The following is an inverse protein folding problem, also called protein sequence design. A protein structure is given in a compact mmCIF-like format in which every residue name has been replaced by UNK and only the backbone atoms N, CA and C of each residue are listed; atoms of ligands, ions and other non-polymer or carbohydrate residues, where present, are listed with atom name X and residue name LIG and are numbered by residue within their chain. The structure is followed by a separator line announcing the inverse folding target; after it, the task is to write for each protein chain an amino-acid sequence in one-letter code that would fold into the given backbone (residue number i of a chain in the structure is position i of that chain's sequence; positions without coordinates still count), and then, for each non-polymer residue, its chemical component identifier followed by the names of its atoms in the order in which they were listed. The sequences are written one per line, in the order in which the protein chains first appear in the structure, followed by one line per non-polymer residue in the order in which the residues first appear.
data_IF_277632515006
#
_entry.id   IF_277632515006
#
_cell.length_a   1.000
_cell.length_b   1.000
_cell.length_c   1.000
_cell.angle_alpha   90.00
_cell.angle_beta   90.00
_cell.angle_gamma   90.00
#
_symmetry.space_group_name_H-M   'P 1'
#
loop_
_entity.id
_entity.type
_entity.pdbx_description
1 polymer ?
#
# COMPACT_ATOMS: atom_id res chain seq x y z
N UNK A 1 -10.90 -6.77 27.45
CA UNK A 1 -10.86 -6.90 26.21
C UNK A 1 -10.20 -7.43 24.90
N UNK A 2 -10.74 -8.77 25.22
CA UNK A 2 -9.31 -9.81 25.04
C UNK A 2 -9.70 -10.28 23.35
N UNK A 3 -11.19 -9.98 22.67
CA UNK A 3 -11.82 -10.23 21.72
C UNK A 3 -10.79 -9.45 20.66
N UNK A 4 -10.21 -8.13 21.17
CA UNK A 4 -9.70 -7.09 20.76
C UNK A 4 -7.84 -7.73 19.97
N UNK A 5 -7.59 -8.50 20.92
CA UNK A 5 -6.31 -8.98 21.05
C UNK A 5 -6.00 -10.03 19.79
N UNK A 6 -7.56 -10.54 19.38
CA UNK A 6 -7.39 -11.83 18.56
C UNK A 6 -7.20 -11.34 17.17
N UNK A 7 -7.84 -9.56 16.91
CA UNK A 7 -7.58 -9.06 15.33
C UNK A 7 -6.79 -8.18 15.11
N UNK A 8 -6.60 -8.22 14.28
CA UNK A 8 -5.24 -7.16 13.58
C UNK A 8 -5.94 -6.26 12.37
N UNK A 9 -6.28 -4.88 12.54
CA UNK A 9 -6.87 -3.97 12.12
C UNK A 9 -5.86 -3.27 11.16
N UNK A 10 -6.19 -3.53 9.43
CA UNK A 10 -5.62 -2.90 8.77
C UNK A 10 -5.73 -1.53 8.12
N UNK A 11 -5.53 0.10 9.01
CA UNK A 11 -6.29 0.61 7.61
C UNK A 11 -5.36 1.05 6.69
N UNK A 12 -6.39 1.06 5.25
CA UNK A 12 -5.73 1.29 4.24
C UNK A 12 -5.68 3.08 3.89
N UNK A 13 -4.67 3.04 3.32
CA UNK A 13 -4.48 4.57 2.52
C UNK A 13 -4.34 4.44 1.29
N UNK A 14 -5.00 4.95 0.26
CA UNK A 14 -4.95 4.83 -1.24
C UNK A 14 -4.55 6.26 -1.81
N UNK A 15 -3.24 5.78 -2.53
CA UNK A 15 -2.67 6.82 -3.02
C UNK A 15 -3.03 7.45 -4.15
N UNK A 16 -2.83 8.36 -4.73
CA UNK A 16 -3.30 8.32 -6.13
C UNK A 16 -2.85 10.48 -6.21
N UNK A 17 -1.83 10.39 -7.30
CA UNK A 17 -1.41 11.86 -7.63
C UNK A 17 -0.75 12.27 -6.33
N UNK A 18 0.44 11.38 -5.44
CA UNK A 18 1.01 11.52 -3.87
C UNK A 18 0.10 11.98 -3.08
N UNK A 19 -1.16 11.86 -2.67
CA UNK A 19 -1.93 12.28 -1.99
C UNK A 19 -3.68 11.12 -1.66
N UNK A 20 -3.64 11.62 0.00
CA UNK A 20 -4.27 10.29 0.15
C UNK A 20 -5.76 10.28 -0.38
N UNK A 21 -6.41 9.22 -0.75
CA UNK A 21 -7.96 9.55 -1.37
C UNK A 21 -9.14 8.39 -1.48
N UNK A 22 -9.94 9.25 -1.63
CA UNK A 22 -11.14 7.77 -1.48
C UNK A 22 -11.95 7.83 -2.91
N UNK A 23 -11.63 6.65 -3.73
CA UNK A 23 -12.66 6.74 -4.74
C UNK A 23 -14.37 6.06 -4.39
N UNK A 24 -14.91 7.12 -5.36
CA UNK A 24 -16.54 6.76 -5.46
C UNK A 24 -16.65 5.72 -6.16
N UNK A 25 -17.00 4.25 -5.70
CA UNK A 25 -17.21 3.54 -6.43
C UNK A 25 -16.16 2.60 -6.89
N UNK A 26 -14.92 2.89 -6.70
CA UNK A 26 -13.48 2.23 -7.63
C UNK A 26 -13.37 3.22 -8.67
N UNK A 27 -14.15 3.99 -9.01
CA UNK A 27 -13.87 5.07 -10.16
C UNK A 27 -12.72 6.06 -9.94
N UNK A 28 -11.36 5.86 -10.79
CA UNK A 28 -10.54 6.76 -10.36
C UNK A 28 -10.72 8.23 -10.94
N UNK A 29 -11.96 8.65 -11.47
CA UNK A 29 -11.75 10.43 -12.00
C UNK A 29 -13.11 10.50 -10.90
N UNK A 30 -13.68 10.04 -10.01
CA UNK A 30 -14.31 10.23 -8.48
C UNK A 30 -13.88 10.44 -7.63
N UNK A 31 -12.69 11.19 -6.87
CA UNK A 31 -11.94 10.95 -6.07
C UNK A 31 -12.11 12.31 -4.61
N UNK A 32 -11.68 11.83 -3.91
CA UNK A 32 -12.39 12.54 -2.96
C UNK A 32 -10.44 12.52 -2.02
N UNK A 33 -10.17 13.85 -1.77
CA UNK A 33 -8.99 14.23 -1.21
C UNK A 33 -8.84 14.12 0.26
N UNK A 34 -8.60 13.31 0.76
CA UNK A 34 -8.65 13.60 2.63
C UNK A 34 -7.28 14.13 3.00
N UNK A 35 -6.61 13.72 2.59
CA UNK A 35 -5.36 14.22 3.21
C UNK A 35 -4.20 14.31 2.38
N UNK A 36 -2.98 15.48 2.15
CA UNK A 36 -2.31 15.62 0.96
C UNK A 36 -1.04 15.27 1.63
N UNK A 37 -0.95 14.70 3.03
CA UNK A 37 0.21 14.38 3.67
C UNK A 37 0.01 13.18 4.01
N UNK A 38 1.04 12.17 3.52
CA UNK A 38 0.95 10.43 3.41
C UNK A 38 1.64 10.16 4.81
N UNK A 39 2.22 10.59 4.78
CA UNK A 39 3.21 10.34 5.97
C UNK A 39 2.67 11.03 7.31
N UNK A 40 1.60 12.71 7.32
CA UNK A 40 1.37 12.89 8.96
C UNK A 40 -0.20 11.79 8.75
N UNK A 41 -0.76 11.16 7.52
CA UNK A 41 -1.64 10.37 7.54
C UNK A 41 -1.68 8.95 8.16
N UNK A 42 -0.22 8.49 8.03
CA UNK A 42 0.08 7.08 8.40
C UNK A 42 0.69 7.23 10.02
N UNK A 43 0.88 8.46 10.42
CA UNK A 43 1.60 8.83 11.14
C UNK A 43 0.50 8.56 12.18
N UNK A 44 -1.00 9.46 12.06
CA UNK A 44 -2.25 9.34 12.36
C UNK A 44 -2.23 8.11 13.35
N UNK A 45 -2.52 7.37 11.78
CA UNK A 45 -3.43 5.50 12.54
C UNK A 45 -1.90 4.98 13.21
N UNK A 46 -0.92 4.98 13.33
CA UNK A 46 -0.04 4.50 14.54
C UNK A 46 0.15 4.85 15.46
N UNK A 47 0.17 6.44 16.01
CA UNK A 47 -0.73 6.95 17.06
C UNK A 47 -1.90 6.13 17.74
N UNK A 48 -2.65 6.22 16.55
CA UNK A 48 -4.09 5.40 16.97
C UNK A 48 -3.82 4.58 17.61
N UNK A 49 -2.69 3.41 17.65
CA UNK A 49 -2.59 2.21 17.84
C UNK A 49 -2.79 0.62 16.71
N UNK A 50 -2.35 1.30 15.82
CA UNK A 50 -2.88 0.21 14.50
C UNK A 50 -1.27 0.02 14.60
N UNK A 51 -1.26 -1.76 14.18
CA UNK A 51 -0.33 -2.57 14.21
C UNK A 51 0.34 -2.87 12.70
N UNK A 52 -0.64 -2.31 11.66
CA UNK A 52 0.11 -2.75 9.92
C UNK A 52 -0.70 -1.43 9.77
N UNK A 53 0.09 -1.20 8.58
CA UNK A 53 -0.87 -0.35 7.10
C UNK A 53 -0.87 -0.75 6.12
N UNK A 54 -1.69 -0.93 5.75
CA UNK A 54 -1.77 -0.87 4.01
C UNK A 54 -2.31 0.13 2.98
N UNK A 55 -1.48 -0.36 2.28
CA UNK A 55 -1.35 1.09 1.15
C UNK A 55 -1.49 0.58 0.02
N UNK A 56 -2.20 1.36 -0.81
CA UNK A 56 -2.36 1.18 -2.47
C UNK A 56 -1.91 1.83 -3.08
N UNK A 57 -1.13 1.75 -4.19
CA UNK A 57 -0.50 2.67 -5.21
C UNK A 57 -1.49 2.60 -6.72
N UNK A 58 -2.87 3.39 -6.22
CA UNK A 58 -3.64 3.82 -7.30
C UNK A 58 -3.03 3.61 -8.72
N UNK A 59 -2.23 4.42 -8.73
CA UNK A 59 -1.71 5.23 -10.49
C UNK A 59 -1.16 4.13 -11.15
N UNK A 60 -0.20 3.28 -9.54
CA UNK A 60 0.74 2.06 -10.11
C UNK A 60 0.10 1.02 -10.71
N UNK A 61 -1.64 0.99 -9.50
CA UNK A 61 -2.39 -0.17 -10.07
C UNK A 61 -2.86 0.03 -11.68
N UNK A 62 -2.84 1.41 -12.47
CA UNK A 62 -3.19 1.76 -13.65
C UNK A 62 -1.92 1.01 -14.71
N UNK A 63 -0.61 1.81 -14.23
CA UNK A 63 0.25 1.58 -15.00
C UNK A 63 0.99 0.82 -14.93
N UNK A 64 0.66 0.00 -14.25
CA UNK A 64 1.38 -1.46 -13.92
C UNK A 64 3.07 -0.85 -13.26
N UNK A 65 3.17 -0.03 -12.45
CA UNK A 65 4.62 0.33 -11.91
C UNK A 65 4.51 1.63 -10.66
N UNK A 66 5.71 0.83 -10.19
CA UNK A 66 5.60 1.94 -8.84
C UNK A 66 5.56 3.62 -9.40
N UNK A 67 4.68 4.48 -9.37
CA UNK A 67 4.02 5.76 -9.65
C UNK A 67 4.46 6.90 -7.91
N UNK A 68 3.78 5.97 -6.73
CA UNK A 68 3.34 6.94 -5.67
C UNK A 68 4.71 6.80 -4.37
N UNK A 69 6.14 6.70 -5.29
CA UNK A 69 7.24 6.38 -4.21
C UNK A 69 7.31 7.42 -3.44
N UNK A 70 7.22 8.81 -4.03
CA UNK A 70 7.88 9.46 -3.05
C UNK A 70 6.91 9.27 -1.61
N UNK A 71 5.21 9.41 -1.91
CA UNK A 71 4.30 9.60 -0.68
C UNK A 71 4.73 8.15 -0.19
N UNK A 72 5.05 7.08 -0.80
CA UNK A 72 5.22 5.87 0.48
C UNK A 72 6.43 5.76 1.15
N UNK A 73 7.84 6.68 0.17
CA UNK A 73 8.68 7.25 1.33
C UNK A 73 8.22 7.76 2.46
N UNK A 74 7.52 8.67 2.39
CA UNK A 74 7.00 9.78 3.50
C UNK A 74 6.33 9.37 4.47
N UNK A 75 5.46 8.02 4.67
CA UNK A 75 5.00 6.80 5.16
C UNK A 75 5.52 6.20 5.80
N UNK A 76 6.76 5.60 5.29
CA UNK A 76 8.17 4.59 5.62
C UNK A 76 8.87 5.53 7.04
N UNK A 77 9.22 6.86 6.66
CA UNK A 77 9.84 7.59 7.60
C UNK A 77 8.79 8.06 8.86
N UNK A 78 7.93 7.94 8.62
CA UNK A 78 6.97 8.67 9.28
C UNK A 78 6.01 7.71 10.66
N UNK A 79 6.85 6.23 10.50
CA UNK A 79 5.88 5.58 11.69
C UNK A 79 6.80 3.96 11.67
N UNK A 80 6.91 3.43 12.56
CA UNK A 80 7.61 2.40 12.88
C UNK A 80 6.77 0.95 12.23
N UNK A 81 5.55 1.00 12.37
CA UNK A 81 4.43 -0.27 12.31
C UNK A 81 5.13 -0.82 10.68
N UNK A 82 4.84 -2.22 10.39
CA UNK A 82 5.09 -2.46 9.29
C UNK A 82 3.72 -2.34 8.40
N UNK A 83 4.44 -2.07 7.28
CA UNK A 83 3.12 -1.96 5.94
C UNK A 83 3.35 -2.37 5.02
N UNK A 84 1.91 -2.91 4.25
CA UNK A 84 2.00 -3.88 3.08
C UNK A 84 1.19 -2.95 2.13
N UNK A 85 1.37 -3.69 0.88
CA UNK A 85 1.59 -2.61 -0.18
C UNK A 85 1.16 -3.39 -1.31
N UNK A 86 0.16 -2.97 -2.18
CA UNK A 86 -0.36 -3.48 -3.33
C UNK A 86 -0.39 -2.22 -4.83
N UNK A 87 -0.63 -2.55 -5.44
CA UNK A 87 -0.74 -1.73 -6.67
C UNK A 87 -0.09 -1.82 -7.87
N UNK A 88 -0.42 -2.98 -8.72
CA UNK A 88 -0.04 -2.73 -10.22
C UNK A 88 1.30 -3.13 -10.32
N UNK A 89 1.99 -4.39 -9.21
CA UNK A 89 3.10 -5.35 -8.81
C UNK A 89 2.81 -6.21 -10.28
N UNK A 90 3.76 -6.19 -10.82
CA UNK A 90 3.64 -7.34 -12.56
C UNK A 90 4.55 -7.92 -12.82
N UNK A 91 5.65 -7.47 -11.77
CA UNK A 91 7.41 -8.36 -11.86
C UNK A 91 8.12 -8.15 -10.56
N UNK A 92 9.00 -9.26 -10.96
CA UNK A 92 9.95 -9.23 -9.76
C UNK A 92 10.97 -7.80 -9.94
N UNK A 93 11.34 -7.18 -10.28
CA UNK A 93 11.84 -5.85 -10.03
C UNK A 93 11.10 -4.96 -9.29
N UNK A 94 9.85 -4.84 -9.52
CA UNK A 94 8.90 -4.01 -8.95
C UNK A 94 8.52 -4.48 -7.57
N UNK A 95 8.86 -5.75 -7.00
CA UNK A 95 8.50 -6.84 -5.97
C UNK A 95 9.72 -6.00 -5.17
N UNK A 96 11.13 -6.14 -6.14
CA UNK A 96 12.21 -5.77 -5.00
C UNK A 96 12.49 -4.39 -4.73
N UNK A 97 11.90 -3.33 -5.50
CA UNK A 97 11.93 -1.83 -5.56
C UNK A 97 11.13 -1.65 -4.47
N UNK A 98 9.79 -2.31 -3.92
CA UNK A 98 8.91 -2.00 -2.75
C UNK A 98 9.86 -2.44 -1.69
N UNK A 99 10.10 -3.58 -1.59
CA UNK A 99 11.00 -4.18 -0.40
C UNK A 99 12.26 -3.42 -0.40
N UNK A 100 12.84 -3.07 -0.98
CA UNK A 100 14.02 -2.51 -0.88
C UNK A 100 14.01 -1.50 -0.63
N UNK A 101 12.60 -0.19 -0.55
CA UNK A 101 12.34 0.61 0.31
C UNK A 101 11.71 0.75 1.42
N UNK A 102 11.43 -0.21 1.63
CA UNK A 102 11.16 -0.80 3.38
C UNK A 102 10.08 -1.57 3.83
N UNK A 103 9.50 -1.90 2.57
CA UNK A 103 7.66 -2.17 2.10
C UNK A 103 8.19 -3.67 3.13
N UNK A 104 7.32 -4.22 4.37
CA UNK A 104 6.87 -5.19 5.22
C UNK A 104 6.53 -6.73 4.32
N UNK A 105 5.61 -6.42 3.31
CA UNK A 105 4.86 -7.65 2.62
C UNK A 105 4.40 -6.63 0.96
N UNK A 106 4.54 -6.99 0.16
CA UNK A 106 3.64 -6.73 -1.35
C UNK A 106 2.43 -7.63 -1.64
N UNK A 107 1.46 -7.32 -2.33
CA UNK A 107 0.12 -7.95 -2.42
C UNK A 107 -0.06 -7.71 -3.99
N UNK A 108 0.30 -9.16 -4.38
CA UNK A 108 -0.17 -9.29 -5.85
C UNK A 108 -1.50 -9.79 -6.22
N UNK A 109 -1.97 -9.15 -7.29
CA UNK A 109 -3.44 -8.94 -7.44
C UNK A 109 -3.67 -10.03 -8.80
N UNK A 110 -4.64 -8.99 -9.89
CA UNK A 110 -4.90 -9.75 -10.65
C UNK A 110 -3.58 -10.81 -11.76
N UNK A 111 -2.23 -10.11 -11.55
CA UNK A 111 -1.23 -10.77 -11.63
C UNK A 111 -0.63 -12.31 -11.51
N UNK A 112 -1.27 -12.68 -10.17
CA UNK A 112 -1.23 -14.04 -9.92
C UNK A 112 -2.28 -14.91 -10.45
N UNK A 113 -3.21 -14.24 -10.78
CA UNK A 113 -4.57 -15.42 -11.73
C UNK A 113 -3.05 -15.35 -13.92
N UNK A 114 -2.91 -14.36 -13.70
CA UNK A 114 -2.37 -14.40 -15.21
C UNK A 114 -0.85 -15.02 -15.61
N UNK A 115 0.05 -14.94 -14.61
CA UNK A 115 1.36 -15.56 -14.18
C UNK A 115 1.61 -16.07 -12.98
N UNK A 116 1.23 -17.52 -12.91
CA UNK A 116 1.58 -17.95 -11.53
C UNK A 116 2.88 -18.59 -11.46
N UNK A 117 3.85 -18.61 -12.41
CA UNK A 117 5.06 -18.54 -12.44
C UNK A 117 5.54 -17.20 -11.72
N UNK A 118 5.59 -16.45 -12.16
CA UNK A 118 5.81 -14.91 -11.03
C UNK A 118 5.32 -15.11 -9.67
N UNK A 119 4.29 -15.92 -9.21
CA UNK A 119 4.17 -16.12 -7.64
C UNK A 119 5.23 -16.78 -6.79
N UNK A 120 5.41 -17.79 -7.90
CA UNK A 120 6.58 -19.27 -7.14
C UNK A 120 8.00 -18.72 -7.47
N UNK A 121 7.95 -17.92 -8.09
CA UNK A 121 9.43 -17.24 -7.98
C UNK A 121 9.46 -16.22 -7.31
N UNK A 122 8.43 -15.28 -6.83
CA UNK A 122 8.35 -14.01 -5.71
C UNK A 122 8.29 -14.82 -4.27
N UNK A 123 7.73 -16.26 -4.06
CA UNK A 123 7.58 -16.84 -2.82
C UNK A 123 9.21 -17.71 -2.41
N UNK A 124 10.05 -17.64 -3.13
CA UNK A 124 11.86 -18.14 -2.78
C UNK A 124 12.45 -17.14 -2.58
#
# INVERSE_FOLDING_TARGET
METLNTMIFFPAIDLKDGQCVRLFRGEMDKVTVFNDDAGAQAKAFADAGCEWLHVVDLNGAFEGKPVNGDAVRSILSAIDIPVQLGGGIRNLDTIAYWLDAGIRRVILGTIALRDPDLVREACK
#
